data_IF_119446949294
#
_entry.id   IF_119446949294
#
_cell.length_a   1.000
_cell.length_b   1.000
_cell.length_c   1.000
_cell.angle_alpha   90.00
_cell.angle_beta   90.00
_cell.angle_gamma   90.00
#
_symmetry.space_group_name_H-M   'P 1'
#
loop_
_entity.id
_entity.type
_entity.pdbx_description
1 polymer ?
#
# COMPACT_ATOMS: atom_id res chain seq x y z
N UNK A 1 -42.93 58.26 38.17
CA UNK A 1 -42.79 59.57 37.13
C UNK A 1 -40.85 59.37 37.22
N UNK A 2 -40.99 59.93 35.86
CA UNK A 2 -39.49 60.15 34.78
C UNK A 2 -39.22 58.98 34.07
N UNK A 3 -39.26 59.54 32.85
CA UNK A 3 -38.89 58.64 31.69
C UNK A 3 -37.69 58.09 31.22
N UNK A 4 -38.51 57.14 30.13
CA UNK A 4 -37.93 56.24 28.70
C UNK A 4 -36.52 57.56 28.13
N UNK A 5 -36.40 56.68 27.00
CA UNK A 5 -35.39 55.35 26.82
C UNK A 5 -34.08 55.86 26.11
N UNK A 6 -33.35 54.64 26.28
CA UNK A 6 -32.34 54.86 25.20
C UNK A 6 -32.38 53.02 24.45
N UNK A 7 -33.08 53.58 22.93
CA UNK A 7 -32.94 52.55 22.19
C UNK A 7 -31.04 52.22 21.42
N UNK A 8 -30.99 51.32 21.26
CA UNK A 8 -29.94 50.95 20.85
C UNK A 8 -30.15 49.71 20.08
N UNK A 9 -30.83 49.94 19.33
CA UNK A 9 -30.56 49.03 17.97
C UNK A 9 -29.60 48.61 17.27
N UNK A 10 -28.61 47.32 17.36
CA UNK A 10 -27.93 46.61 16.69
C UNK A 10 -28.48 45.62 16.26
N UNK A 11 -29.07 45.40 15.32
CA UNK A 11 -29.23 44.24 14.24
C UNK A 11 -28.02 43.83 13.89
N UNK A 12 -27.09 42.93 14.07
CA UNK A 12 -26.76 42.05 13.58
C UNK A 12 -26.81 41.07 13.43
N UNK A 13 -27.44 41.03 11.78
CA UNK A 13 -27.73 40.49 10.90
C UNK A 13 -26.92 39.30 10.92
N UNK A 14 -27.79 37.59 10.96
CA UNK A 14 -28.31 36.80 9.70
C UNK A 14 -26.49 35.95 8.89
N UNK A 15 -25.49 35.68 10.21
CA UNK A 15 -24.87 34.50 9.37
C UNK A 15 -25.87 33.34 9.59
N UNK A 16 -26.84 33.29 9.52
CA UNK A 16 -27.41 31.42 8.98
C UNK A 16 -26.19 31.15 7.86
N UNK A 17 -25.23 30.32 7.87
CA UNK A 17 -24.46 29.63 7.30
C UNK A 17 -25.02 28.84 6.30
N UNK A 18 -25.63 29.36 5.20
CA UNK A 18 -26.03 28.32 4.24
C UNK A 18 -25.48 27.69 3.52
N UNK A 19 -25.10 26.72 4.12
CA UNK A 19 -24.45 25.30 3.99
C UNK A 19 -25.67 24.77 3.28
N UNK A 20 -26.02 25.15 1.86
CA UNK A 20 -26.54 24.43 1.15
C UNK A 20 -25.92 22.97 0.82
N UNK A 21 -27.05 21.69 1.04
CA UNK A 21 -26.81 20.61 1.01
C UNK A 21 -25.40 20.25 0.06
N UNK A 22 -24.64 19.26 0.54
CA UNK A 22 -23.73 18.82 -0.79
C UNK A 22 -23.98 17.42 0.25
N UNK A 23 -24.68 16.17 -0.04
CA UNK A 23 -24.76 15.25 0.21
C UNK A 23 -23.80 14.24 0.84
N UNK A 24 -23.27 14.23 1.78
CA UNK A 24 -21.90 13.59 1.83
C UNK A 24 -22.39 11.93 1.22
N UNK A 25 -21.61 12.13 0.10
CA UNK A 25 -21.17 11.18 -0.74
C UNK A 25 -20.45 10.17 0.41
N UNK A 26 -20.94 9.32 1.37
CA UNK A 26 -20.39 7.78 1.97
C UNK A 26 -19.58 7.97 0.49
N UNK A 27 -18.13 7.46 1.19
CA UNK A 27 -17.17 7.50 0.15
C UNK A 27 -17.17 6.39 -0.29
N UNK A 28 -17.70 5.78 -1.41
CA UNK A 28 -18.33 4.51 -2.26
C UNK A 28 -16.77 3.64 -1.76
N UNK A 29 -17.34 2.38 -0.74
CA UNK A 29 -16.59 1.52 -0.58
C UNK A 29 -16.19 0.79 -2.04
N UNK A 30 -14.54 0.84 -2.06
CA UNK A 30 -14.49 0.70 -3.28
C UNK A 30 -14.72 -0.62 -2.98
N UNK A 31 -15.37 -1.13 -3.93
CA UNK A 31 -15.41 -2.78 -3.75
C UNK A 31 -13.56 -3.48 -3.51
N UNK A 32 -13.62 -4.12 -2.88
CA UNK A 32 -12.10 -4.90 -2.64
C UNK A 32 -11.89 -5.22 -4.02
N UNK A 33 -10.82 -4.92 -4.60
CA UNK A 33 -10.71 -5.45 -5.86
C UNK A 33 -10.32 -6.89 -5.87
N UNK A 34 -10.79 -7.86 -5.97
CA UNK A 34 -10.60 -8.96 -6.02
C UNK A 34 -9.53 -9.02 -6.77
N UNK A 35 -8.25 -9.81 -6.44
CA UNK A 35 -7.20 -9.42 -6.92
C UNK A 35 -6.97 -11.24 -7.50
N UNK A 36 -7.74 -11.03 -8.83
CA UNK A 36 -7.06 -12.56 -9.31
C UNK A 36 -6.09 -12.96 -9.61
N UNK A 37 -4.96 -13.55 -8.66
CA UNK A 37 -3.79 -13.68 -8.78
C UNK A 37 -3.75 -14.88 -9.52
N UNK A 38 -3.18 -14.84 -10.59
CA UNK A 38 -2.23 -16.21 -11.50
C UNK A 38 -1.02 -16.90 -10.90
N UNK A 39 -1.36 -18.12 -10.39
CA UNK A 39 -0.07 -18.93 -9.92
C UNK A 39 1.33 -18.94 -10.27
N UNK A 40 1.73 -17.98 -9.51
CA UNK A 40 3.37 -18.03 -10.11
C UNK A 40 3.71 -19.35 -10.47
N UNK A 41 4.43 -19.78 -11.85
CA UNK A 41 5.31 -20.60 -12.36
C UNK A 41 6.39 -19.98 -12.57
N UNK A 42 7.54 -20.74 -11.49
CA UNK A 42 8.59 -20.17 -12.07
C UNK A 42 9.65 -20.38 -13.28
N UNK A 43 9.83 -19.96 -13.84
CA UNK A 43 10.62 -20.46 -15.39
C UNK A 43 11.75 -21.33 -15.16
N UNK A 44 11.87 -22.13 -15.68
CA UNK A 44 12.88 -23.28 -16.14
C UNK A 44 14.06 -23.02 -15.93
N UNK A 45 14.64 -21.72 -16.96
CA UNK A 45 15.89 -21.73 -17.10
C UNK A 45 16.17 -20.32 -16.20
N UNK A 46 15.34 -19.84 -15.07
CA UNK A 46 15.45 -19.28 -14.26
C UNK A 46 15.83 -17.70 -14.84
N UNK A 47 16.00 -17.35 -15.99
CA UNK A 47 15.65 -16.07 -16.67
C UNK A 47 14.61 -15.20 -15.88
N UNK A 48 15.40 -13.99 -15.73
CA UNK A 48 14.43 -12.48 -14.89
C UNK A 48 14.10 -11.74 -16.21
N UNK A 49 13.41 -11.05 -16.37
CA UNK A 49 13.25 -10.17 -17.64
C UNK A 49 13.56 -8.85 -16.86
N UNK A 50 13.94 -7.31 -17.60
CA UNK A 50 13.94 -6.32 -17.39
C UNK A 50 13.26 -5.48 -16.64
N UNK A 51 11.96 -5.81 -17.05
CA UNK A 51 10.37 -5.53 -16.63
C UNK A 51 10.41 -6.11 -15.46
N UNK A 52 10.74 -7.47 -14.83
CA UNK A 52 10.40 -8.08 -13.43
C UNK A 52 11.20 -7.12 -12.83
N UNK A 53 12.77 -7.23 -13.35
CA UNK A 53 13.25 -6.22 -11.57
C UNK A 53 12.87 -4.69 -11.75
N UNK A 54 12.39 -4.30 -12.79
CA UNK A 54 11.61 -3.28 -12.70
C UNK A 54 10.47 -2.56 -11.62
N UNK A 55 9.77 -3.70 -11.97
CA UNK A 55 9.00 -3.78 -11.00
C UNK A 55 9.02 -4.09 -9.62
N UNK A 56 10.23 -5.31 -9.23
CA UNK A 56 10.54 -5.56 -7.92
C UNK A 56 11.41 -4.60 -7.61
N UNK A 57 11.57 -3.58 -7.94
CA UNK A 57 12.83 -2.50 -7.32
C UNK A 57 11.15 -1.30 -7.30
N UNK A 58 10.50 -1.09 -7.64
CA UNK A 58 8.97 -0.80 -6.93
C UNK A 58 8.22 -0.81 -5.62
N UNK A 59 8.75 -2.04 -5.69
CA UNK A 59 7.86 -2.64 -4.20
C UNK A 59 8.97 -2.93 -3.07
N UNK A 60 10.59 -2.52 -3.28
CA UNK A 60 11.72 -2.55 -2.09
C UNK A 60 10.51 -1.69 -1.09
N UNK A 61 10.79 -0.53 -1.08
CA UNK A 61 10.46 0.03 -0.31
C UNK A 61 9.56 -0.03 0.76
N UNK A 62 8.41 0.26 -0.41
CA UNK A 62 6.63 -0.78 0.39
C UNK A 62 6.77 -1.60 1.06
N UNK A 63 7.69 -2.54 0.59
CA UNK A 63 8.28 -3.89 1.48
C UNK A 63 8.95 -3.45 2.87
N UNK A 64 9.41 -2.86 2.69
CA UNK A 64 10.87 -2.24 4.37
C UNK A 64 9.64 -1.03 5.00
N UNK A 65 9.33 -0.74 4.03
CA UNK A 65 8.13 0.12 5.20
C UNK A 65 7.18 -0.84 5.96
N UNK A 66 6.23 -1.55 5.29
CA UNK A 66 5.65 -2.53 5.66
C UNK A 66 6.50 -3.80 6.99
N UNK A 67 7.59 -4.20 6.90
CA UNK A 67 8.28 -4.77 7.78
C UNK A 67 8.54 -4.20 9.12
N UNK A 68 8.87 -3.05 8.92
CA UNK A 68 8.78 -1.52 9.74
C UNK A 68 7.74 -1.56 11.02
N UNK A 69 5.99 -1.42 9.95
CA UNK A 69 5.57 -1.16 10.15
C UNK A 69 4.84 -2.73 11.08
N UNK A 70 4.77 -3.55 10.86
CA UNK A 70 4.19 -5.11 11.61
C UNK A 70 5.65 -5.13 12.76
N UNK A 71 6.68 -4.74 12.93
CA UNK A 71 7.70 -5.12 13.77
C UNK A 71 7.26 -5.34 14.97
N UNK A 72 6.33 -4.99 15.65
CA UNK A 72 6.34 -4.97 16.61
C UNK A 72 4.96 -5.83 17.07
N UNK A 73 4.17 -5.84 15.92
CA UNK A 73 3.03 -6.99 16.39
C UNK A 73 3.13 -8.07 16.04
N UNK A 74 4.81 -8.54 15.60
CA UNK A 74 5.38 -9.98 15.54
C UNK A 74 5.95 -10.25 16.80
N UNK A 75 5.71 -9.40 18.13
CA UNK A 75 6.33 -10.07 19.48
C UNK A 75 5.31 -9.96 20.47
N UNK A 76 4.42 -9.90 19.86
CA UNK A 76 3.25 -10.55 20.97
C UNK A 76 3.62 -12.10 21.23
N UNK A 77 2.99 -12.16 22.70
CA UNK A 77 2.75 -13.58 23.30
C UNK A 77 1.54 -14.44 22.84
N UNK A 78 1.16 -13.76 22.33
CA UNK A 78 -0.26 -14.50 21.76
C UNK A 78 -0.58 -15.14 20.57
N UNK A 79 -0.26 -16.55 20.78
CA UNK A 79 -0.26 -16.93 19.48
C UNK A 79 -1.68 -17.01 18.25
N UNK A 80 -2.63 -16.74 19.04
CA UNK A 80 -3.78 -16.36 17.61
C UNK A 80 -3.53 -14.84 17.11
N UNK A 81 -3.18 -14.34 18.05
CA UNK A 81 -3.23 -12.56 17.24
C UNK A 81 -1.24 -12.87 16.67
N UNK A 82 -0.45 -13.63 16.82
CA UNK A 82 0.52 -13.21 16.19
C UNK A 82 0.01 -14.15 14.38
N UNK A 83 -0.39 -14.98 14.65
CA UNK A 83 -0.83 -15.83 13.46
C UNK A 83 -1.85 -15.05 12.52
N UNK A 84 -2.64 -14.27 13.27
CA UNK A 84 -3.70 -13.31 12.51
C UNK A 84 -2.23 -11.59 11.30
N UNK A 85 -1.42 -11.66 12.48
CA UNK A 85 -0.72 -10.63 11.99
C UNK A 85 -0.02 -10.82 10.91
N UNK A 86 0.69 -12.41 10.77
CA UNK A 86 1.42 -13.10 9.96
C UNK A 86 0.36 -13.11 8.99
N UNK A 87 -0.80 -13.45 8.91
CA UNK A 87 -1.41 -13.48 7.80
C UNK A 87 -1.77 -12.49 7.10
N UNK A 88 -2.36 -11.37 8.00
CA UNK A 88 -2.44 -9.65 7.37
C UNK A 88 -1.33 -9.04 6.67
N UNK A 89 0.14 -9.53 6.73
CA UNK A 89 1.51 -9.05 6.61
C UNK A 89 1.33 -9.75 5.23
N UNK A 90 1.65 -11.04 5.32
CA UNK A 90 1.96 -11.92 3.87
C UNK A 90 0.45 -11.52 2.83
N UNK A 91 -0.93 -11.19 2.93
CA UNK A 91 -1.64 -10.61 2.22
C UNK A 91 -1.54 -9.12 2.03
N UNK A 92 -0.49 -7.71 2.66
CA UNK A 92 -0.05 -7.05 2.60
C UNK A 92 1.34 -6.80 1.33
N UNK A 93 1.86 -7.41 1.87
CA UNK A 93 3.26 -7.98 0.72
C UNK A 93 2.67 -8.26 -0.88
N UNK A 94 1.70 -9.29 -0.82
CA UNK A 94 1.29 -9.62 -2.07
C UNK A 94 0.33 -9.14 -2.98
N UNK A 95 -0.06 -8.09 -2.37
CA UNK A 95 -0.75 -6.75 -2.50
C UNK A 95 -0.09 -5.67 -3.21
N UNK A 96 0.82 -5.55 -2.42
CA UNK A 96 2.38 -4.53 -2.74
C UNK A 96 2.86 -4.67 -3.68
N UNK A 97 3.19 -5.87 -4.09
CA UNK A 97 3.67 -6.92 -5.18
C UNK A 97 2.77 -6.92 -6.35
N UNK A 98 1.51 -7.22 -6.34
CA UNK A 98 0.60 -7.23 -7.88
C UNK A 98 0.20 -5.64 -7.67
N UNK A 99 -0.02 -4.43 -6.95
CA UNK A 99 0.20 -3.39 -7.60
C UNK A 99 1.26 -2.98 -8.27
N UNK A 100 2.33 -3.28 -8.08
CA UNK A 100 3.39 -2.79 -8.78
C UNK A 100 3.75 -3.78 -9.79
N UNK A 101 2.95 -5.03 -10.93
CA UNK A 101 2.87 -5.45 -11.51
C UNK A 101 3.01 -6.56 -11.72
N UNK A 102 3.55 -7.38 -10.68
CA UNK A 102 4.16 -8.41 -10.37
C UNK A 102 2.42 -9.69 -10.51
N UNK A 103 2.43 -9.83 -11.48
CA UNK A 103 1.07 -11.06 -11.23
C UNK A 103 1.39 -12.10 -10.39
N UNK A 104 2.65 -12.57 -10.09
CA UNK A 104 2.64 -13.97 -9.29
C UNK A 104 2.46 -12.99 -7.92
N UNK A 105 2.56 -11.84 -7.31
CA UNK A 105 2.72 -11.77 -5.95
C UNK A 105 3.89 -11.35 -5.73
N UNK A 106 3.69 -11.55 -4.27
CA UNK A 106 4.64 -11.74 -3.31
C UNK A 106 6.03 -13.28 -3.19
N UNK A 107 5.51 -14.41 -4.15
CA UNK A 107 6.09 -15.46 -4.52
C UNK A 107 7.19 -14.96 -5.65
N UNK A 108 6.64 -14.54 -6.53
CA UNK A 108 7.29 -13.86 -7.47
C UNK A 108 8.08 -13.09 -7.58
N UNK A 109 8.33 -12.27 -6.35
CA UNK A 109 9.11 -10.77 -5.64
C UNK A 109 10.21 -11.50 -4.78
N UNK A 110 9.88 -12.90 -4.47
CA UNK A 110 11.36 -13.75 -3.65
C UNK A 110 12.01 -14.72 -4.82
N UNK A 111 11.05 -14.97 -5.86
CA UNK A 111 12.09 -15.48 -7.09
C UNK A 111 12.65 -14.89 -7.04
N UNK A 112 12.35 -13.75 -7.74
CA UNK A 112 13.32 -12.69 -8.21
C UNK A 112 14.60 -12.67 -7.96
N UNK A 113 14.21 -12.15 -6.14
CA UNK A 113 15.43 -12.28 -5.24
C UNK A 113 16.63 -13.36 -5.29
N UNK A 114 15.54 -14.29 -5.28
CA UNK A 114 16.61 -15.58 -5.26
C UNK A 114 17.63 -15.88 -6.26
N UNK A 115 16.78 -15.68 -7.56
CA UNK A 115 17.47 -15.88 -8.79
C UNK A 115 18.37 -14.30 -9.47
N UNK A 116 18.43 -13.27 -8.67
CA UNK A 116 19.11 -12.34 -9.36
C UNK A 116 20.24 -12.61 -9.39
N UNK A 117 21.47 -13.33 -8.66
CA UNK A 117 22.45 -13.26 -8.48
C UNK A 117 23.02 -14.35 -9.65
N UNK A 118 22.03 -15.11 -10.10
CA UNK A 118 22.28 -15.93 -11.60
C UNK A 118 23.12 -15.34 -12.72
N UNK A 119 23.95 -16.21 -12.97
CA UNK A 119 24.96 -15.73 -14.56
C UNK A 119 24.12 -15.42 -15.62
N UNK A 120 23.02 -16.41 -15.78
CA UNK A 120 21.98 -15.89 -16.73
C UNK A 120 21.62 -14.19 -16.82
N UNK A 121 21.55 -13.71 -15.77
CA UNK A 121 20.84 -12.08 -15.38
C UNK A 121 21.97 -11.13 -15.04
N UNK A 122 23.15 -11.94 -15.00
CA UNK A 122 24.14 -10.91 -14.84
C UNK A 122 24.70 -9.71 -16.06
N UNK A 123 23.85 -10.25 -17.37
CA UNK A 123 24.35 -9.03 -18.57
C UNK A 123 22.94 -8.34 -18.43
N UNK A 124 21.82 -8.44 -17.62
CA UNK A 124 20.58 -7.50 -17.48
C UNK A 124 21.28 -6.26 -15.96
N UNK A 125 21.53 -7.42 -14.97
CA UNK A 125 22.10 -6.39 -14.34
C UNK A 125 23.56 -5.51 -13.88
N UNK A 126 24.28 -5.81 -14.81
CA UNK A 126 25.63 -4.96 -15.58
C UNK A 126 24.81 -3.56 -16.30
N UNK A 127 23.98 -3.93 -17.32
CA UNK A 127 23.04 -3.06 -18.07
C UNK A 127 22.19 -2.10 -17.34
N UNK A 128 21.19 -2.45 -16.05
CA UNK A 128 20.47 -1.61 -15.35
C UNK A 128 21.43 -1.08 -13.85
N UNK A 129 22.78 -1.72 -13.78
CA UNK A 129 23.69 -0.69 -12.88
C UNK A 129 23.32 -1.23 -11.38
N UNK A 130 22.78 -2.57 -11.37
CA UNK A 130 21.92 -2.95 -10.37
C UNK A 130 23.26 -3.58 -9.13
N UNK A 131 23.50 -3.24 -8.09
CA UNK A 131 24.66 -4.20 -7.26
C UNK A 131 23.96 -4.90 -6.20
N UNK A 132 24.07 -6.59 -7.11
CA UNK A 132 23.84 -7.58 -6.10
C UNK A 132 25.14 -7.83 -5.01
N UNK A 133 25.05 -7.82 -3.84
CA UNK A 133 25.83 -7.89 -2.60
C UNK A 133 25.61 -9.60 -2.24
#
# INVERSE_FOLDING_TARGET
>A
MKYLPIVCVLMIISFFCGCQGKKNISPAVKTPVEINKTDFIEPADSSISVEQLNKMSLCNTLLDSLSIFYRDSFRTKDAVLLTRYQDDFTKAQDKICFRAGLSGGYKEYLWILKNIGNVKNKKILDSLKIKTY
#
